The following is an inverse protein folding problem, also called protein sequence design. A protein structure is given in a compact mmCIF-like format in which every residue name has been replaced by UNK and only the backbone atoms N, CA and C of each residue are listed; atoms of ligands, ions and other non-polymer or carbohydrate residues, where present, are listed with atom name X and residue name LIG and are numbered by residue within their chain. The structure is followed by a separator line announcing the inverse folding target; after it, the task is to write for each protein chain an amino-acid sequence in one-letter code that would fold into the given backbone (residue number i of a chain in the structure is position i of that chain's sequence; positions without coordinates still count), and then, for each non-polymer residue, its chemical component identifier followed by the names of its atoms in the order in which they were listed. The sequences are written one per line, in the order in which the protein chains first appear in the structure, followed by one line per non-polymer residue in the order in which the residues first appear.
data_IF_468449915001
#
_entry.id   IF_468449915001
#
_cell.length_a   1.000
_cell.length_b   1.000
_cell.length_c   1.000
_cell.angle_alpha   90.00
_cell.angle_beta   90.00
_cell.angle_gamma   90.00
#
_symmetry.space_group_name_H-M   'P 1'
#
loop_
_entity.id
_entity.type
_entity.pdbx_description
1 polymer ?
#
# COMPACT_ATOMS: atom_id res chain seq x y z
N UNK A 1 -11.73 -5.97 2.39
CA UNK A 1 -11.46 -4.88 1.47
C UNK A 1 -10.63 -5.27 -0.09
N UNK A 2 -10.96 -4.93 -1.06
CA UNK A 2 -10.84 -5.04 -2.39
C UNK A 2 -10.10 -3.59 -2.98
N UNK A 3 -8.81 -4.01 -3.95
CA UNK A 3 -8.42 -2.59 -4.28
C UNK A 3 -9.03 -1.55 -4.68
N UNK A 4 -10.59 -1.26 -4.50
CA UNK A 4 -11.56 -0.52 -5.41
C UNK A 4 -12.02 0.73 -3.90
N UNK A 5 -12.33 -0.24 -3.34
CA UNK A 5 -12.52 0.26 -1.86
C UNK A 5 -11.51 0.64 -1.05
N UNK A 6 -10.60 0.10 -1.23
CA UNK A 6 -9.28 0.84 -0.39
C UNK A 6 -8.82 2.42 -0.58
N UNK A 7 -9.28 2.38 -2.72
CA UNK A 7 -8.82 3.92 -2.89
C UNK A 7 -9.77 4.56 -2.55
N UNK A 8 -11.24 3.92 -2.42
CA UNK A 8 -12.28 4.88 -2.34
C UNK A 8 -12.30 5.58 -0.56
N UNK A 9 -11.39 4.71 0.32
CA UNK A 9 -11.27 5.03 1.92
C UNK A 9 -9.87 6.36 1.99
N UNK A 10 -9.35 5.52 0.82
CA UNK A 10 -8.01 6.70 0.98
C UNK A 10 -8.10 7.74 0.36
N UNK A 11 -9.39 8.31 -0.60
CA UNK A 11 -9.55 9.01 -1.04
C UNK A 11 -10.64 9.78 0.00
N UNK A 12 -11.61 9.02 0.56
CA UNK A 12 -12.10 9.99 1.84
C UNK A 12 -11.52 10.40 3.04
N UNK A 13 -10.06 9.73 3.27
CA UNK A 13 -9.51 10.39 4.01
C UNK A 13 -8.32 11.60 4.11
N UNK A 14 -8.94 11.96 2.42
CA UNK A 14 -7.89 13.05 1.76
C UNK A 14 -6.39 12.53 1.34
N UNK A 15 -6.51 10.98 1.77
CA UNK A 15 -5.01 10.70 1.44
C UNK A 15 -4.31 10.83 -0.27
N UNK A 16 -3.69 11.61 0.01
CA UNK A 16 -3.01 11.78 -1.51
C UNK A 16 -2.38 10.22 -2.71
N UNK A 17 -2.23 9.74 -3.93
CA UNK A 17 -2.08 9.24 -4.45
C UNK A 17 -0.27 8.72 -4.24
N UNK A 18 0.59 10.32 -4.01
CA UNK A 18 1.26 10.48 -3.57
C UNK A 18 2.00 9.79 -2.63
N UNK A 19 1.41 8.85 -1.65
CA UNK A 19 1.59 8.12 -0.79
C UNK A 19 1.51 6.65 -0.82
N UNK A 20 0.89 6.60 -1.88
CA UNK A 20 0.44 4.98 -2.21
C UNK A 20 0.56 4.80 -3.91
N UNK A 21 0.44 3.35 -4.40
CA UNK A 21 1.03 3.01 -5.03
C UNK A 21 0.07 1.30 -5.30
N UNK A 22 -1.38 1.27 -6.23
CA UNK A 22 -1.92 0.54 -6.29
C UNK A 22 -1.84 -0.54 -7.74
N UNK A 23 -0.74 -0.09 -8.44
CA UNK A 23 0.09 -0.73 -9.98
C UNK A 23 1.57 -1.27 -9.57
N UNK A 24 1.64 -1.71 -8.08
CA UNK A 24 3.16 -2.06 -7.89
C UNK A 24 3.86 -0.35 -8.39
N UNK A 25 5.14 -0.80 -8.88
CA UNK A 25 6.67 -0.35 -9.08
C UNK A 25 7.72 -0.02 -8.18
N UNK A 26 8.43 0.68 -8.40
CA UNK A 26 9.52 1.07 -7.86
C UNK A 26 9.33 2.92 -7.42
N UNK A 27 7.90 3.57 -7.05
CA UNK A 27 8.18 4.66 -7.00
C UNK A 27 8.57 5.10 -5.63
N UNK A 28 9.22 6.59 -5.39
CA UNK A 28 10.10 6.67 -4.39
C UNK A 28 9.29 6.99 -3.21
N UNK A 29 9.35 6.94 -2.12
CA UNK A 29 8.67 7.13 -0.61
C UNK A 29 7.33 6.70 -0.64
N UNK A 30 7.31 5.57 -1.41
CA UNK A 30 5.31 5.20 -1.46
C UNK A 30 4.88 3.71 -1.25
N UNK A 31 3.88 3.13 -0.55
CA UNK A 31 3.44 1.94 -0.19
C UNK A 31 3.08 1.22 -1.04
N UNK A 32 3.34 0.49 -2.12
CA UNK A 32 2.91 -0.29 -3.00
C UNK A 32 2.35 -1.64 -2.69
N UNK A 33 1.22 -1.78 -3.26
CA UNK A 33 0.48 -2.90 -3.38
C UNK A 33 0.49 -3.45 -4.63
N UNK A 34 1.45 -4.93 -5.02
CA UNK A 34 1.49 -5.46 -5.88
C UNK A 34 1.08 -6.94 -5.90
N UNK A 35 0.84 -7.35 -7.33
CA UNK A 35 0.15 -8.93 -7.62
C UNK A 35 1.38 -9.46 -8.12
N UNK A 36 2.28 -10.72 -7.37
CA UNK A 36 2.91 -11.29 -8.02
C UNK A 36 2.85 -12.87 -8.32
N UNK A 37 2.61 -13.76 -9.14
CA UNK A 37 2.52 -15.07 -8.99
C UNK A 37 0.77 -15.72 -8.37
N UNK A 38 0.34 -14.44 -8.67
CA UNK A 38 -1.18 -15.18 -7.67
C UNK A 38 -1.39 -14.48 -6.23
N UNK A 39 0.11 -14.22 -5.92
CA UNK A 39 0.07 -13.49 -4.44
C UNK A 39 0.18 -12.37 -4.23
N UNK A 40 -0.86 -11.56 -3.77
CA UNK A 40 -0.45 -10.55 -3.15
C UNK A 40 1.06 -9.90 -2.57
N UNK A 41 1.42 -8.76 -2.53
CA UNK A 41 2.59 -8.52 -2.11
C UNK A 41 2.38 -6.59 -1.45
N UNK A 42 2.69 -6.48 -0.60
CA UNK A 42 2.94 -5.07 0.06
C UNK A 42 4.09 -4.44 0.55
N UNK A 43 4.67 -3.54 0.04
CA UNK A 43 6.08 -3.47 0.46
C UNK A 43 6.02 -1.66 0.32
N UNK A 44 7.14 -1.35 1.21
CA UNK A 44 7.79 0.31 1.09
C UNK A 44 8.23 0.28 -0.03
N UNK A 45 8.74 1.28 -1.05
CA UNK A 45 9.32 1.72 -1.78
C UNK A 45 9.72 2.67 -1.83
N UNK A 46 11.37 3.25 -1.28
CA UNK A 46 12.54 3.99 -1.17
C UNK A 46 13.42 3.82 -1.76
N UNK A 47 13.79 5.09 -2.28
CA UNK A 47 15.07 4.99 -3.37
C UNK A 47 15.67 4.14 -4.49
N UNK A 48 14.10 3.30 -5.18
CA UNK A 48 14.51 2.04 -5.72
C UNK A 48 14.42 0.91 -4.83
N UNK A 49 14.51 0.87 -3.83
CA UNK A 49 14.57 -0.49 -2.80
C UNK A 49 13.05 -0.64 -2.46
N UNK A 50 13.12 -2.08 -2.64
CA UNK A 50 11.94 -2.35 -1.81
C UNK A 50 12.05 -2.86 -0.87
N UNK A 51 11.33 -2.17 0.84
CA UNK A 51 11.68 -2.78 2.28
C UNK A 51 10.37 -3.18 2.80
N UNK A 52 10.34 -3.76 4.07
CA UNK A 52 9.21 -3.83 4.48
C UNK A 52 7.87 -4.88 4.12
N UNK A 53 8.78 -5.97 2.66
CA UNK A 53 7.56 -6.91 2.01
C UNK A 53 6.87 -7.68 3.00
N UNK A 54 5.80 -8.03 2.75
CA UNK A 54 4.82 -8.63 2.88
C UNK A 54 4.12 -9.40 2.08
N UNK A 55 4.14 -10.98 2.20
CA UNK A 55 3.09 -11.76 1.38
C UNK A 55 1.70 -11.87 1.87
N UNK A 56 0.85 -11.71 1.23
CA UNK A 56 -1.10 -12.30 1.49
C UNK A 56 -1.36 -13.49 0.08
N UNK A 57 -2.10 -14.33 0.59
CA UNK A 57 -2.88 -14.79 -0.11
C UNK A 57 -3.85 -14.66 -0.46
N UNK A 58 -4.52 -13.11 0.02
CA UNK A 58 -5.81 -12.85 -0.56
C UNK A 58 -5.28 -11.40 -0.71
N UNK A 59 -6.15 -10.68 -1.56
CA UNK A 59 -6.66 -9.27 -1.60
C UNK A 59 -7.02 -8.70 -0.27
N UNK A 60 -7.66 -9.27 0.75
CA UNK A 60 -8.15 -8.26 1.45
C UNK A 60 -7.40 -7.91 2.04
N UNK A 61 -6.50 -9.15 2.82
CA UNK A 61 -5.60 -8.92 4.31
C UNK A 61 -4.56 -8.03 3.19
N UNK A 62 -4.32 -7.95 2.18
CA UNK A 62 -2.89 -7.25 1.53
C UNK A 62 -3.60 -5.42 1.36
N UNK A 63 -4.89 -5.41 1.13
CA UNK A 63 -5.36 -4.19 1.17
C UNK A 63 -5.20 -3.52 2.78
N UNK A 64 -5.97 -4.46 3.42
CA UNK A 64 -6.32 -3.66 5.05
C UNK A 64 -4.79 -3.60 5.61
N UNK A 65 -3.88 -4.34 5.44
CA UNK A 65 -2.32 -3.81 5.91
C UNK A 65 -1.79 -2.74 5.38
N UNK A 66 -2.17 -2.55 3.47
CA UNK A 66 -1.98 -1.43 3.17
C UNK A 66 -2.38 -0.24 4.19
N UNK A 67 -3.88 0.40 3.87
CA UNK A 67 -4.82 1.20 5.06
C UNK A 67 -3.52 1.38 6.33
N UNK A 68 -3.84 0.33 7.13
CA UNK A 68 -3.09 0.59 8.15
C UNK A 68 -1.64 1.06 8.65
N UNK A 69 -0.74 0.74 7.27
CA UNK A 69 0.46 1.46 7.12
C UNK A 69 0.34 2.81 6.44
N UNK A 70 -0.61 3.14 5.44
CA UNK A 70 -0.58 4.12 5.22
C UNK A 70 -0.54 5.28 6.43
N UNK A 71 -2.02 4.47 7.41
CA UNK A 71 -2.44 5.58 8.22
C UNK A 71 -1.46 5.67 9.18
N UNK A 72 -0.49 4.90 9.76
CA UNK A 72 0.32 4.95 10.71
C UNK A 72 1.64 5.89 10.18
N UNK A 73 1.94 5.69 8.49
CA UNK A 73 2.45 6.88 8.10
C UNK A 73 2.06 8.18 7.97
N UNK A 74 0.79 8.63 7.72
CA UNK A 74 0.17 9.58 7.69
C UNK A 74 -0.21 10.15 8.62
N UNK A 75 -0.55 9.80 9.56
CA UNK A 75 -0.94 9.93 11.35
C UNK A 75 -0.11 10.93 12.00
N UNK A 76 1.37 10.53 11.90
CA UNK A 76 2.55 11.63 11.76
C UNK A 76 2.08 11.54 13.74
N UNK A 77 2.29 10.95 14.38
CA UNK A 77 2.52 10.78 15.59
C UNK A 77 3.96 10.96 15.47
N UNK A 78 4.92 11.53 15.99
CA UNK A 78 6.26 12.10 16.17
C UNK A 78 6.22 13.16 17.14
#
# INVERSE_FOLDING_TARGET
MKKDELRSILINKGISRSYYSLEGGLPNEKLCLDCENGKWIVYYSERGIRTGIRYFDNENDACDYLLHAIEESASGKY
#
